data_IF_463292184050
#
_entry.id   IF_463292184050
#
_cell.length_a   1.000
_cell.length_b   1.000
_cell.length_c   1.000
_cell.angle_alpha   90.00
_cell.angle_beta   90.00
_cell.angle_gamma   90.00
#
_symmetry.space_group_name_H-M   'P 1'
#
loop_
_entity.id
_entity.type
_entity.pdbx_description
1 polymer ?
#
# COMPACT_ATOMS: atom_id res chain seq x y z
N UNK A 1 -18.60 19.36 -1.64
CA UNK A 1 -17.23 18.73 -2.46
C UNK A 1 -16.43 18.48 -1.46
N UNK A 2 -16.43 16.94 -1.47
CA UNK A 2 -15.63 16.34 -0.35
C UNK A 2 -14.53 17.11 -0.49
N UNK A 3 -13.48 16.65 1.02
CA UNK A 3 -12.58 17.18 1.00
C UNK A 3 -11.11 16.36 0.55
N UNK A 4 -10.30 16.56 0.37
CA UNK A 4 -9.10 15.53 -0.51
C UNK A 4 -8.77 14.50 0.71
N UNK A 5 -9.11 14.71 1.95
CA UNK A 5 -8.97 13.91 3.10
C UNK A 5 -10.10 12.65 2.41
N UNK A 6 -11.26 13.16 2.67
CA UNK A 6 -12.78 12.27 2.29
C UNK A 6 -12.42 11.41 1.08
N UNK A 7 -12.03 12.05 0.05
CA UNK A 7 -11.65 11.04 -1.40
C UNK A 7 -10.93 10.34 -1.45
N UNK A 8 -9.84 10.52 -0.56
CA UNK A 8 -8.57 9.47 -0.44
C UNK A 8 -9.38 8.25 0.64
N UNK A 9 -9.77 8.72 1.82
CA UNK A 9 -10.27 7.88 2.90
C UNK A 9 -11.16 7.27 1.70
N UNK A 10 -11.93 7.49 1.09
CA UNK A 10 -13.38 6.62 0.44
C UNK A 10 -12.16 5.59 -0.77
N UNK A 11 -11.13 6.26 -1.31
CA UNK A 11 -10.86 5.18 -2.27
C UNK A 11 -9.93 4.34 -1.18
N UNK A 12 -9.14 4.63 -0.23
CA UNK A 12 -9.19 3.17 0.72
C UNK A 12 -9.72 2.42 1.07
N UNK A 13 -11.07 2.89 1.23
CA UNK A 13 -12.28 1.63 1.88
C UNK A 13 -12.13 0.78 0.50
N UNK A 14 -12.87 1.72 -0.12
CA UNK A 14 -12.82 0.49 -1.70
C UNK A 14 -11.85 -0.25 -2.54
N UNK A 15 -10.32 0.04 -1.82
CA UNK A 15 -9.11 -0.72 -1.81
C UNK A 15 -9.39 -1.77 -1.20
N UNK A 16 -9.98 -1.42 0.56
CA UNK A 16 -9.62 -2.24 1.06
C UNK A 16 -10.67 -3.46 0.84
N UNK A 17 -11.88 -2.95 0.59
CA UNK A 17 -13.52 -3.94 -0.02
C UNK A 17 -13.25 -5.04 -0.68
N UNK A 18 -12.07 -4.25 -2.09
CA UNK A 18 -11.98 -5.21 -2.78
C UNK A 18 -10.50 -6.14 -2.62
N UNK A 19 -9.82 -5.91 -2.05
CA UNK A 19 -8.92 -6.72 -1.65
C UNK A 19 -9.33 -7.85 -0.48
N UNK A 20 -9.95 -7.67 0.34
CA UNK A 20 -11.10 -8.57 1.01
C UNK A 20 -11.66 -9.56 0.26
N UNK A 21 -12.09 -9.06 -0.66
CA UNK A 21 -13.36 -10.05 -1.64
C UNK A 21 -12.34 -10.94 -2.43
N UNK A 22 -10.79 -10.71 -2.17
CA UNK A 22 -9.71 -11.21 -2.98
C UNK A 22 -9.05 -12.31 -1.77
N UNK A 23 -9.74 -12.30 -0.69
CA UNK A 23 -9.20 -13.27 0.35
C UNK A 23 -7.98 -12.45 1.06
N UNK A 24 -7.55 -11.54 0.84
CA UNK A 24 -7.33 -10.57 1.84
C UNK A 24 -7.68 -10.52 3.19
N UNK A 25 -6.51 -10.59 4.30
CA UNK A 25 -7.26 -9.82 5.95
C UNK A 25 -6.24 -8.58 6.42
N UNK A 26 -7.19 -8.02 6.73
CA UNK A 26 -6.71 -6.44 7.35
C UNK A 26 -6.53 -6.56 8.16
N UNK A 27 -5.00 -6.08 8.63
CA UNK A 27 -4.16 -6.47 9.59
C UNK A 27 -4.44 -5.08 10.38
N UNK A 28 -4.11 -3.79 9.68
CA UNK A 28 -3.75 -2.54 10.52
C UNK A 28 -4.02 -1.44 8.86
N UNK A 29 -4.94 -0.47 9.70
CA UNK A 29 -4.91 1.06 8.39
C UNK A 29 -4.03 2.17 9.04
N UNK A 30 -3.69 2.60 8.01
CA UNK A 30 -2.70 3.73 8.38
C UNK A 30 -1.71 3.76 8.91
N UNK A 31 -1.11 3.12 8.49
CA UNK A 31 0.18 2.69 9.82
C UNK A 31 1.27 3.71 9.39
N UNK A 32 1.57 4.14 10.97
CA UNK A 32 2.38 5.41 10.41
C UNK A 32 3.74 5.17 11.84
N UNK A 33 5.07 5.41 11.20
CA UNK A 33 6.05 5.52 12.26
C UNK A 33 6.29 6.71 12.94
N UNK A 34 6.65 6.66 13.76
CA UNK A 34 7.33 7.80 14.92
C UNK A 34 8.17 8.66 14.66
N UNK A 35 7.88 10.05 14.52
CA UNK A 35 8.90 11.03 14.26
C UNK A 35 8.97 11.58 13.09
N UNK A 36 9.92 12.54 12.89
CA UNK A 36 10.06 12.91 11.62
C UNK A 36 10.90 11.99 10.26
N UNK A 37 10.53 12.53 9.77
CA UNK A 37 11.35 11.32 8.70
C UNK A 37 10.81 10.18 8.40
N UNK A 38 9.31 9.46 9.11
CA UNK A 38 9.14 8.45 9.57
C UNK A 38 8.56 7.85 7.83
N UNK A 39 8.08 6.66 8.23
CA UNK A 39 6.80 6.26 6.48
C UNK A 39 5.40 6.51 7.17
N UNK A 40 4.91 5.61 6.10
CA UNK A 40 3.56 5.02 6.28
C UNK A 40 3.21 4.82 5.12
N UNK A 41 1.92 3.51 5.97
CA UNK A 41 1.38 2.75 4.58
C UNK A 41 0.15 2.20 5.36
N UNK A 42 -0.42 2.54 3.69
CA UNK A 42 -1.96 2.67 3.75
C UNK A 42 -2.74 1.77 3.95
N UNK A 43 -2.53 0.01 4.00
CA UNK A 43 -3.15 -0.83 4.03
C UNK A 43 -1.70 -1.95 4.62
N UNK A 44 -2.16 -2.55 5.78
CA UNK A 44 -1.47 -3.79 5.80
C UNK A 44 -2.18 -4.62 5.60
N UNK A 45 -1.56 -6.34 4.58
CA UNK A 45 -2.85 -7.14 4.77
C UNK A 45 -2.32 -8.57 5.06
N UNK A 46 -2.79 -9.41 4.84
CA UNK A 46 -2.17 -10.96 5.24
C UNK A 46 -2.95 -12.20 4.12
N UNK A 47 -2.01 -12.56 3.46
CA UNK A 47 -3.00 -13.65 2.46
C UNK A 47 -3.06 -14.87 2.99
N UNK A 48 -4.07 -15.78 2.86
CA UNK A 48 -3.99 -16.98 3.32
C UNK A 48 -2.97 -17.92 3.82
N UNK A 49 -1.89 -17.80 2.73
CA UNK A 49 -0.72 -18.40 3.24
C UNK A 49 0.57 -17.58 3.92
N UNK A 50 -0.19 -16.77 4.20
CA UNK A 50 0.79 -16.12 5.81
C UNK A 50 1.75 -14.70 5.24
N UNK A 51 1.34 -14.96 3.45
CA UNK A 51 2.12 -13.36 2.95
C UNK A 51 1.75 -12.33 3.00
N UNK A 52 2.97 -11.43 3.90
CA UNK A 52 2.49 -9.93 4.48
C UNK A 52 2.11 -9.20 3.25
N UNK A 53 1.29 -8.36 2.72
CA UNK A 53 1.04 -7.86 1.73
C UNK A 53 0.79 -6.10 2.17
N UNK A 54 1.77 -5.34 1.76
CA UNK A 54 2.01 -3.80 1.87
C UNK A 54 1.46 -2.97 0.76
N UNK A 55 0.33 -2.06 1.53
CA UNK A 55 -0.19 -1.64 0.02
C UNK A 55 -0.58 0.32 0.24
N UNK A 56 -0.04 0.12 -0.93
CA UNK A 56 0.11 1.83 -1.15
C UNK A 56 -1.39 2.05 -2.36
N UNK A 57 -2.25 2.89 -1.84
CA UNK A 57 -3.75 3.14 -2.55
C UNK A 57 -3.25 4.71 -3.02
N UNK A 58 -3.84 4.61 -4.23
CA UNK A 58 -3.19 5.91 -5.38
C UNK A 58 -4.59 6.26 -5.94
N UNK A 59 -4.86 7.20 -5.53
CA UNK A 59 -5.87 7.50 -6.54
C UNK A 59 -5.67 8.42 -8.34
N UNK A 60 -5.47 7.93 -9.29
CA UNK A 60 -5.24 8.70 -10.25
C UNK A 60 -6.18 9.55 -11.12
N UNK A 61 -5.84 11.17 -11.00
CA UNK A 61 -6.98 11.84 -11.74
C UNK A 61 -5.84 12.48 -12.95
N UNK A 62 -5.12 12.13 -13.70
CA UNK A 62 -4.82 12.35 -14.71
C UNK A 62 -3.96 11.55 -15.14
N UNK A 63 -3.78 10.98 -16.24
CA UNK A 63 -3.01 9.82 -17.27
C UNK A 63 -1.93 9.98 -16.41
N UNK A 64 -0.96 9.06 -15.99
CA UNK A 64 0.38 8.88 -15.76
C UNK A 64 1.48 7.70 -16.45
N UNK A 65 2.57 8.16 -16.80
CA UNK A 65 3.78 7.15 -17.69
C UNK A 65 3.70 6.31 -16.30
N UNK A 66 3.81 5.00 -16.63
CA UNK A 66 4.38 3.67 -15.81
C UNK A 66 3.34 3.28 -15.60
N UNK A 67 1.81 3.30 -15.52
CA UNK A 67 0.66 2.34 -14.58
C UNK A 67 0.64 2.86 -13.37
N UNK A 68 0.34 2.33 -12.82
CA UNK A 68 0.20 2.10 -11.17
C UNK A 68 1.48 2.42 -10.29
N UNK A 69 2.27 1.36 -10.94
CA UNK A 69 3.99 1.42 -10.40
C UNK A 69 4.45 2.96 -10.29
N UNK A 70 4.22 3.67 -11.79
CA UNK A 70 4.27 5.19 -12.01
C UNK A 70 3.89 6.60 -11.01
N UNK A 71 3.06 5.93 -10.43
CA UNK A 71 2.30 7.03 -9.31
C UNK A 71 3.37 6.46 -8.27
N UNK A 72 4.02 5.64 -8.15
CA UNK A 72 4.70 5.76 -6.37
C UNK A 72 6.04 6.37 -7.02
N UNK A 73 6.50 7.35 -6.20
CA UNK A 73 7.83 7.94 -6.41
C UNK A 73 8.78 6.84 -5.53
N UNK A 74 10.46 7.14 -6.00
CA UNK A 74 10.90 6.40 -5.59
C UNK A 74 11.10 6.78 -3.92
N UNK A 75 11.06 8.04 -3.68
CA UNK A 75 11.02 8.37 -2.45
C UNK A 75 9.63 7.72 -1.55
N UNK A 76 8.56 7.76 -2.08
CA UNK A 76 7.43 7.14 -1.26
C UNK A 76 7.71 5.68 -1.17
N UNK A 77 8.30 5.06 -1.91
CA UNK A 77 8.37 3.58 -1.97
C UNK A 77 9.89 3.50 -0.45
N UNK A 78 10.52 3.93 -0.36
CA UNK A 78 11.62 4.19 0.65
C UNK A 78 10.61 4.22 1.60
N UNK A 79 10.04 5.13 1.60
CA UNK A 79 9.46 5.61 3.16
C UNK A 79 8.31 4.32 3.68
N UNK A 80 7.68 3.39 2.64
CA UNK A 80 6.98 2.98 2.62
C UNK A 80 7.59 1.60 3.32
N UNK A 81 9.01 1.20 2.37
CA UNK A 81 9.69 0.03 3.37
C UNK A 81 10.41 0.23 4.54
N UNK A 82 10.65 1.66 4.74
CA UNK A 82 10.89 1.98 6.04
C UNK A 82 9.78 1.34 7.02
N UNK A 83 8.41 2.02 6.79
CA UNK A 83 7.79 1.62 7.58
C UNK A 83 6.95 -0.12 8.33
N UNK A 84 7.62 -0.52 6.25
CA UNK A 84 7.11 -2.22 7.00
C UNK A 84 8.17 -2.76 7.98
N UNK A 85 9.74 -2.03 7.26
CA UNK A 85 10.93 -2.76 8.47
C UNK A 85 10.07 -2.53 9.83
N UNK A 86 10.00 -1.37 10.18
CA UNK A 86 9.52 -0.85 11.48
C UNK A 86 8.24 -1.99 12.04
N UNK A 87 6.97 -1.87 10.91
CA UNK A 87 6.18 -2.82 11.42
C UNK A 87 6.73 -4.40 11.72
N UNK A 88 7.78 -4.83 10.71
CA UNK A 88 8.45 -5.85 11.53
C UNK A 88 9.55 -6.20 12.46
N UNK A 89 9.62 -5.38 13.21
CA UNK A 89 10.67 -5.34 13.95
C UNK A 89 10.45 -6.10 15.10
N UNK A 90 9.23 -6.39 15.43
CA UNK A 90 9.03 -7.33 16.56
C UNK A 90 8.80 -8.50 16.46
N UNK A 91 8.80 -8.83 15.02
CA UNK A 91 8.19 -9.98 14.72
C UNK A 91 9.36 -11.31 14.56
N UNK A 92 9.48 -12.38 15.70
CA UNK A 92 10.29 -12.95 15.71
C UNK A 92 10.41 -13.81 14.16
N UNK A 93 9.81 -14.73 13.24
CA UNK A 93 10.36 -15.20 12.58
C UNK A 93 9.34 -14.22 10.60
N UNK A 94 9.49 -14.03 10.24
CA UNK A 94 9.29 -13.06 9.47
C UNK A 94 8.61 -13.82 8.50
N UNK A 95 7.17 -13.47 7.89
CA UNK A 95 7.06 -14.29 6.72
C UNK A 95 7.16 -13.30 5.65
N UNK A 96 6.98 -14.03 4.43
CA UNK A 96 6.88 -14.08 3.38
C UNK A 96 6.38 -12.26 2.91
N UNK A 97 6.92 -11.34 2.08
CA UNK A 97 6.50 -9.76 2.61
C UNK A 97 6.16 -9.36 1.10
N UNK A 98 5.21 -8.64 0.47
CA UNK A 98 5.10 -8.28 -0.89
C UNK A 98 5.04 -6.80 -1.01
N UNK A 99 5.15 -5.65 -1.63
CA UNK A 99 4.38 -4.11 -1.68
C UNK A 99 3.58 -4.38 -2.78
N UNK A 100 2.90 -4.11 -2.82
CA UNK A 100 1.11 -4.06 -3.60
C UNK A 100 0.89 -2.42 -3.84
N UNK A 101 0.88 -2.57 -5.10
CA UNK A 101 -0.27 -0.73 -5.09
C UNK A 101 -1.62 -0.58 -5.97
N UNK A 102 -2.37 -0.60 -5.33
CA UNK A 102 -3.82 -0.49 -6.27
C UNK A 102 -3.85 1.08 -6.71
N UNK A 103 -4.39 1.15 -7.41
CA UNK A 103 -4.92 2.43 -8.24
C UNK A 103 -5.83 2.70 -8.72
N UNK A 104 -6.72 3.72 -8.55
CA UNK A 104 -7.78 4.27 -8.95
C UNK A 104 -8.10 4.96 -10.34
N UNK A 105 -8.07 4.25 -11.52
CA UNK A 105 -7.98 4.98 -12.76
C UNK A 105 -9.31 5.37 -13.38
N UNK A 106 -8.91 5.85 -14.49
CA UNK A 106 -10.54 6.37 -15.18
C UNK A 106 -11.45 5.16 -15.68
N UNK A 107 -10.77 4.01 -15.77
CA UNK A 107 -11.61 2.79 -16.19
C UNK A 107 -11.90 1.46 -14.79
N UNK A 108 -11.47 2.16 -13.97
CA UNK A 108 -11.44 1.50 -12.70
C UNK A 108 -10.54 1.37 -12.34
N UNK A 109 -10.11 0.13 -11.27
CA UNK A 109 -9.64 -0.06 -10.32
C UNK A 109 -8.38 -1.22 -10.97
N UNK A 110 -7.16 -0.88 -10.36
CA UNK A 110 -5.83 -1.80 -10.96
C UNK A 110 -5.29 -2.16 -9.70
N UNK A 111 -4.51 -3.38 -9.68
CA UNK A 111 -4.20 -4.03 -8.71
C UNK A 111 -2.81 -4.06 -9.29
N UNK A 112 -1.71 -3.68 -8.28
CA UNK A 112 -0.41 -4.20 -9.38
C UNK A 112 0.47 -4.96 -7.92
N UNK A 113 1.01 -6.05 -8.23
CA UNK A 113 0.98 -7.04 -7.37
C UNK A 113 2.52 -6.88 -7.10
N UNK A 114 3.26 -6.93 -6.26
CA UNK A 114 4.52 -6.85 -6.40
C UNK A 114 5.22 -5.55 -7.09
N UNK A 115 4.72 -4.81 -6.48
CA UNK A 115 5.03 -3.68 -7.34
C UNK A 115 6.35 -2.75 -7.45
N UNK A 116 6.91 -3.11 -6.36
CA UNK A 116 8.61 -2.78 -6.13
C UNK A 116 8.99 -3.76 -5.17
N UNK A 117 10.09 -3.49 -4.38
CA UNK A 117 10.77 -4.51 -3.73
C UNK A 117 11.51 -3.77 -3.15
N UNK A 118 11.79 -4.43 -1.64
CA UNK A 118 12.73 -3.81 -0.72
C UNK A 118 14.79 -4.03 -1.53
N UNK A 119 14.17 -5.01 -1.48
CA UNK A 119 15.81 -5.30 -1.88
C UNK A 119 16.52 -4.36 -3.11
N UNK A 120 15.84 -3.26 -3.70
CA UNK A 120 16.21 -2.89 -4.44
C UNK A 120 17.04 -1.12 -4.40
N UNK A 121 16.79 -1.15 -2.82
CA UNK A 121 17.57 -0.19 -1.72
C UNK A 121 18.07 -0.34 -1.13
#
# INVERSE_FOLDING_TARGET
MPSTKQTGDAAEEAALYFLQQQGLRLLQRNYRTPGRGGGEIDLILQESDSTLVFVEVRKRTQQQFGGALGSVSRTKQRRIIFAARYFLWRWRQLPPTRFDVVAWEAEGLIWQKAAFDADTW
#
